data_IF_374846804756
#
_entry.id   IF_374846804756
#
_cell.length_a   1.000
_cell.length_b   1.000
_cell.length_c   1.000
_cell.angle_alpha   90.00
_cell.angle_beta   90.00
_cell.angle_gamma   90.00
#
_symmetry.space_group_name_H-M   'P 1'
#
loop_
_entity.id
_entity.type
_entity.pdbx_description
1 polymer ?
#
# COMPACT_ATOMS: atom_id res chain seq x y z
N UNK A 1 35.05 -38.71 39.96
CA UNK A 1 34.33 -39.54 38.62
C UNK A 1 33.60 -38.55 37.98
N UNK A 2 33.15 -37.21 38.86
CA UNK A 2 32.29 -36.50 38.42
C UNK A 2 32.55 -35.14 37.43
N UNK A 3 33.63 -34.67 36.53
CA UNK A 3 33.87 -33.57 35.81
C UNK A 3 33.63 -34.05 34.62
N UNK A 4 33.83 -35.03 33.97
CA UNK A 4 33.73 -35.75 32.48
C UNK A 4 32.31 -35.68 32.08
N UNK A 5 31.17 -36.01 32.74
CA UNK A 5 29.64 -35.67 32.71
C UNK A 5 29.55 -34.68 32.34
N UNK A 6 30.00 -33.77 33.45
CA UNK A 6 29.35 -32.16 33.26
C UNK A 6 30.06 -31.45 31.72
N UNK A 7 31.12 -31.83 31.23
CA UNK A 7 31.69 -31.49 30.24
C UNK A 7 30.70 -31.91 28.91
N UNK A 8 30.10 -33.24 28.87
CA UNK A 8 29.34 -33.78 27.61
C UNK A 8 28.01 -33.08 28.13
N UNK A 9 27.54 -32.85 28.66
CA UNK A 9 26.18 -32.24 29.21
C UNK A 9 26.01 -30.81 28.35
N UNK A 10 27.17 -29.93 28.76
CA UNK A 10 27.73 -28.66 28.76
C UNK A 10 27.56 -28.66 27.18
N UNK A 11 28.58 -29.54 26.02
CA UNK A 11 28.65 -29.44 24.75
C UNK A 11 27.09 -29.86 24.34
N UNK A 12 26.38 -30.67 24.81
CA UNK A 12 25.26 -31.01 24.35
C UNK A 12 24.21 -30.06 24.28
N UNK A 13 24.41 -29.05 25.57
CA UNK A 13 23.30 -28.16 25.34
C UNK A 13 23.82 -26.83 24.74
N UNK A 14 24.92 -26.67 24.21
CA UNK A 14 25.55 -26.21 23.53
C UNK A 14 24.98 -26.49 21.41
N UNK A 15 25.26 -27.69 21.45
CA UNK A 15 24.62 -27.90 20.27
C UNK A 15 23.49 -28.32 19.96
N UNK A 16 22.34 -27.70 21.11
CA UNK A 16 21.06 -27.77 20.51
C UNK A 16 20.45 -26.14 21.16
N UNK A 17 21.47 -25.02 21.12
CA UNK A 17 21.27 -23.58 21.48
C UNK A 17 21.58 -23.45 20.05
N UNK A 18 22.55 -23.70 19.08
CA UNK A 18 22.92 -23.90 17.73
C UNK A 18 21.97 -24.11 16.86
N UNK A 19 21.08 -24.85 16.71
CA UNK A 19 19.91 -25.41 16.01
C UNK A 19 18.43 -24.35 16.22
N UNK A 20 18.34 -23.34 16.67
CA UNK A 20 17.18 -22.66 17.02
C UNK A 20 17.54 -21.27 16.60
N UNK A 21 18.60 -21.15 15.30
CA UNK A 21 18.72 -19.53 15.22
C UNK A 21 19.04 -19.21 13.77
N UNK A 22 18.14 -20.47 12.81
CA UNK A 22 18.13 -20.93 11.66
C UNK A 22 16.82 -19.96 11.26
N UNK A 23 16.69 -18.72 10.96
CA UNK A 23 15.37 -18.54 11.08
C UNK A 23 15.13 -18.85 9.44
N UNK A 24 14.16 -19.27 8.60
CA UNK A 24 14.26 -18.91 7.76
C UNK A 24 13.78 -17.68 7.10
N UNK A 25 14.27 -17.69 6.20
CA UNK A 25 14.24 -16.25 4.72
C UNK A 25 12.83 -16.69 4.32
N UNK A 26 11.72 -16.47 4.49
CA UNK A 26 10.43 -16.54 3.35
C UNK A 26 10.24 -15.21 2.65
N UNK A 27 10.12 -15.31 1.55
CA UNK A 27 9.39 -14.46 0.65
C UNK A 27 8.16 -15.15 0.06
N UNK A 28 6.58 -14.30 0.50
CA UNK A 28 5.69 -14.23 -0.30
C UNK A 28 5.45 -13.18 -1.23
N UNK A 29 4.44 -13.52 -2.18
CA UNK A 29 4.00 -12.66 -3.45
C UNK A 29 2.63 -12.51 -3.66
N UNK A 30 2.39 -11.49 -3.34
CA UNK A 30 0.84 -11.43 -3.70
C UNK A 30 0.38 -10.44 -4.80
N UNK A 31 -0.15 -10.82 -5.37
CA UNK A 31 -0.62 -10.20 -6.98
C UNK A 31 -2.02 -9.76 -6.82
N UNK A 32 -2.14 -8.36 -6.50
CA UNK A 32 -3.70 -7.67 -6.83
C UNK A 32 -4.08 -7.39 -8.28
N UNK A 33 -2.82 -7.64 -9.09
CA UNK A 33 -3.44 -7.53 -10.42
C UNK A 33 -3.46 -6.39 -10.80
N UNK A 34 -4.65 -5.79 -11.85
CA UNK A 34 -4.85 -5.04 -12.55
C UNK A 34 -5.48 -3.59 -11.22
N UNK A 35 -5.21 -2.91 -10.27
CA UNK A 35 -5.76 -2.02 -9.50
C UNK A 35 -6.79 -0.72 -10.11
N UNK A 36 -8.02 -0.47 -9.87
CA UNK A 36 -8.47 0.26 -10.23
C UNK A 36 -8.99 1.44 -8.83
N UNK A 37 -9.71 2.47 -9.30
CA UNK A 37 -10.73 2.97 -7.62
C UNK A 37 -10.93 2.12 -7.18
N UNK A 38 -10.68 2.28 -5.78
CA UNK A 38 -11.02 1.65 -4.49
C UNK A 38 -10.11 1.24 -3.28
N UNK A 39 -10.20 -0.05 -2.85
CA UNK A 39 -9.29 -0.22 -1.73
C UNK A 39 -8.58 -1.40 -1.61
N UNK A 40 -7.74 -1.99 -1.70
CA UNK A 40 -6.83 -3.46 -1.37
C UNK A 40 -6.31 -3.57 -0.15
N UNK A 41 -6.81 -4.91 0.45
CA UNK A 41 -6.07 -5.26 1.58
C UNK A 41 -4.89 -5.97 1.48
N UNK A 42 -3.99 -5.84 2.52
CA UNK A 42 -2.96 -7.51 1.98
C UNK A 42 -2.15 -7.58 3.70
N UNK A 43 -1.93 -8.21 4.04
CA UNK A 43 -1.11 -8.75 5.30
C UNK A 43 -0.87 -9.99 5.48
N UNK A 44 -0.31 -10.01 6.58
CA UNK A 44 0.16 -11.72 6.62
C UNK A 44 0.73 -11.56 8.10
N UNK A 45 0.23 -13.11 8.87
CA UNK A 45 0.85 -13.57 10.17
C UNK A 45 1.93 -14.67 10.21
N UNK A 46 3.15 -14.37 10.60
CA UNK A 46 4.62 -14.48 10.62
C UNK A 46 4.86 -14.85 11.99
N UNK A 47 5.09 -16.53 11.83
CA UNK A 47 5.84 -17.00 12.65
C UNK A 47 7.44 -16.11 13.45
N UNK A 48 7.25 -16.85 14.90
CA UNK A 48 8.77 -16.32 15.69
C UNK A 48 9.79 -16.72 15.02
N UNK A 49 10.88 -15.54 15.26
CA UNK A 49 12.08 -16.06 14.37
C UNK A 49 11.78 -15.74 13.03
N UNK A 50 10.63 -15.56 12.27
CA UNK A 50 10.84 -15.75 10.51
C UNK A 50 11.26 -14.55 10.88
N UNK A 51 12.28 -14.19 9.31
CA UNK A 51 12.23 -13.28 8.57
C UNK A 51 12.21 -13.28 7.17
N UNK A 52 11.18 -12.08 6.76
CA UNK A 52 10.50 -12.27 5.75
C UNK A 52 10.78 -10.98 4.98
N UNK A 53 10.78 -11.54 3.24
CA UNK A 53 10.96 -9.68 2.93
C UNK A 53 9.70 -9.89 1.70
N UNK A 54 8.37 -9.75 1.94
CA UNK A 54 7.20 -10.01 0.43
C UNK A 54 7.14 -8.64 0.20
N UNK A 55 6.39 -9.42 -0.93
CA UNK A 55 6.15 -8.39 -2.42
C UNK A 55 4.85 -7.98 -2.86
N UNK A 56 3.89 -7.15 -2.57
CA UNK A 56 2.55 -6.67 -2.93
C UNK A 56 2.56 -6.02 -4.51
N UNK A 57 2.64 -7.13 -5.51
CA UNK A 57 2.55 -6.58 -6.86
C UNK A 57 1.35 -5.76 -7.32
N UNK A 58 1.02 -4.85 -8.22
CA UNK A 58 -0.29 -4.36 -8.80
C UNK A 58 0.30 -3.31 -9.84
N UNK A 59 -0.72 -3.29 -11.27
CA UNK A 59 -0.69 -2.80 -12.26
C UNK A 59 -1.80 -1.84 -12.49
N UNK A 60 -1.34 -0.26 -12.62
CA UNK A 60 -1.87 0.62 -12.95
C UNK A 60 -2.31 1.15 -14.47
N UNK A 61 -3.32 0.60 -14.82
CA UNK A 61 -3.30 0.96 -16.76
C UNK A 61 -3.65 2.19 -17.10
N UNK A 62 -4.28 3.83 -15.71
CA UNK A 62 -3.99 4.90 -16.20
C UNK A 62 -3.28 5.41 -15.18
N UNK A 63 -3.20 6.87 -15.32
CA UNK A 63 -2.65 7.87 -13.68
C UNK A 63 -3.73 7.80 -12.68
N UNK A 64 -2.78 7.51 -11.57
CA UNK A 64 -3.65 7.27 -10.35
C UNK A 64 -3.43 8.15 -9.22
N UNK A 65 -4.03 8.27 -8.39
CA UNK A 65 -3.68 9.07 -6.78
C UNK A 65 -3.44 7.92 -5.81
N UNK A 66 -2.27 7.08 -5.33
CA UNK A 66 -2.36 6.28 -4.99
C UNK A 66 -1.93 6.18 -3.37
N UNK A 67 -2.44 6.03 -2.44
CA UNK A 67 -2.56 6.20 -0.91
C UNK A 67 -1.98 4.86 -0.54
N UNK A 68 -1.51 4.63 0.09
CA UNK A 68 -0.58 3.40 1.20
C UNK A 68 -0.50 3.70 2.56
N UNK A 69 -1.01 2.69 3.15
CA UNK A 69 -0.85 2.62 4.94
C UNK A 69 -0.65 0.95 5.46
N UNK A 70 0.80 0.67 5.80
CA UNK A 70 1.32 -0.44 6.07
C UNK A 70 1.67 -0.18 7.25
N UNK A 71 1.62 -1.03 8.59
CA UNK A 71 2.00 -0.93 9.72
C UNK A 71 1.91 -2.94 9.97
N UNK A 72 3.20 -3.27 11.07
CA UNK A 72 3.12 -4.07 11.92
C UNK A 72 2.43 -4.04 13.57
N UNK A 73 1.94 -4.85 13.99
CA UNK A 73 1.28 -4.96 15.03
C UNK A 73 2.26 -5.44 16.12
N UNK A 74 2.57 -4.30 17.27
CA UNK A 74 3.11 -4.26 18.12
C UNK A 74 2.15 -4.99 19.53
N UNK A 75 2.50 -6.11 20.67
CA UNK A 75 1.89 -5.72 21.52
C UNK A 75 2.67 -6.17 22.95
N UNK A 76 2.89 -5.70 23.70
CA UNK A 76 3.39 -6.25 24.86
C UNK A 76 2.27 -6.61 26.00
N UNK A 77 2.56 -7.09 27.23
CA UNK A 77 2.19 -7.49 28.05
C UNK A 77 2.87 -7.86 29.33
N UNK A 78 2.93 -7.22 30.86
CA UNK A 78 3.99 -7.41 31.47
C UNK A 78 5.45 -7.34 31.47
N UNK A 79 5.84 -6.45 30.35
CA UNK A 79 7.45 -6.57 29.59
C UNK A 79 8.03 -7.59 28.34
N UNK A 80 6.83 -8.70 28.13
CA UNK A 80 6.69 -9.64 27.57
C UNK A 80 6.63 -9.57 26.15
N UNK A 81 7.37 -9.46 25.11
CA UNK A 81 6.72 -8.74 23.53
C UNK A 81 5.93 -9.89 23.01
N UNK A 82 4.32 -10.28 22.76
CA UNK A 82 3.69 -10.91 22.41
C UNK A 82 3.74 -11.35 20.75
N UNK A 83 3.41 -10.24 20.15
CA UNK A 83 3.02 -9.66 18.77
C UNK A 83 4.47 -8.92 18.64
N UNK A 84 5.33 -8.37 17.37
CA UNK A 84 6.12 -8.10 17.11
C UNK A 84 6.78 -8.07 15.97
N UNK A 85 7.10 -7.01 15.38
CA UNK A 85 8.06 -7.25 14.40
C UNK A 85 9.41 -6.38 14.45
N UNK A 86 10.46 -6.79 14.40
CA UNK A 86 11.87 -5.85 14.26
C UNK A 86 11.93 -5.64 13.25
N UNK A 87 12.69 -4.23 13.19
CA UNK A 87 13.34 -3.62 11.55
C UNK A 87 12.31 -3.67 10.35
N UNK A 88 11.07 -3.41 10.82
CA UNK A 88 10.53 -3.32 9.46
C UNK A 88 10.61 -1.80 9.07
N UNK A 89 10.45 -2.59 7.71
CA UNK A 89 11.01 -1.53 6.25
C UNK A 89 9.90 -1.81 5.78
N UNK A 90 9.58 -0.66 4.90
CA UNK A 90 8.44 -0.58 3.37
C UNK A 90 8.85 -0.02 2.26
N UNK A 91 9.16 -0.19 1.11
CA UNK A 91 9.12 0.00 0.12
C UNK A 91 8.39 -0.04 -0.79
N UNK A 92 8.07 0.98 -1.75
CA UNK A 92 7.60 1.10 -3.30
C UNK A 92 8.41 0.77 -4.51
N UNK A 93 8.10 -0.18 -5.40
CA UNK A 93 9.53 -0.09 -6.27
C UNK A 93 8.34 -0.07 -7.36
N UNK A 94 8.59 0.44 -9.08
CA UNK A 94 8.35 0.27 -10.18
C UNK A 94 9.28 -0.47 -11.17
N UNK A 95 8.29 -1.48 -11.57
CA UNK A 95 8.96 -2.18 -12.86
C UNK A 95 10.06 -1.07 -14.41
N UNK A 96 10.99 -1.30 -14.23
CA UNK A 96 11.71 -0.50 -15.21
C UNK A 96 12.38 -1.62 -16.21
N UNK A 97 12.71 -1.63 -17.18
CA UNK A 97 13.38 -2.15 -18.16
C UNK A 97 13.66 -3.35 -17.81
N UNK A 98 12.91 -4.15 -17.09
CA UNK A 98 12.82 -5.62 -16.93
C UNK A 98 13.55 -5.75 -15.50
N UNK A 99 13.41 -4.63 -14.99
CA UNK A 99 13.76 -4.45 -12.86
C UNK A 99 13.02 -3.60 -12.39
N UNK A 100 13.09 -3.60 -11.20
CA UNK A 100 12.41 -2.94 -10.24
C UNK A 100 13.32 -1.68 -9.56
N UNK A 101 12.97 -0.65 -9.73
CA UNK A 101 13.90 0.61 -9.32
C UNK A 101 12.99 1.28 -8.30
N UNK A 102 13.41 1.15 -7.11
CA UNK A 102 13.16 1.83 -5.99
C UNK A 102 12.35 3.26 -6.25
N UNK A 103 11.18 3.98 -6.04
CA UNK A 103 10.73 4.87 -5.75
C UNK A 103 11.01 5.71 -4.45
N UNK A 104 10.13 4.80 -3.03
CA UNK A 104 10.10 4.76 -1.44
C UNK A 104 10.96 3.84 -1.27
N UNK A 105 11.27 4.15 0.17
CA UNK A 105 11.79 3.46 1.01
C UNK A 105 11.29 4.11 2.67
N UNK A 106 10.39 3.43 3.41
CA UNK A 106 9.92 4.36 4.12
C UNK A 106 10.15 2.79 5.25
N UNK A 107 11.25 3.13 6.59
CA UNK A 107 10.87 2.65 7.67
C UNK A 107 10.55 3.13 9.35
N UNK A 108 9.41 3.93 8.76
CA UNK A 108 8.27 3.97 9.61
C UNK A 108 7.43 3.40 10.02
N UNK A 109 6.87 2.67 11.48
CA UNK A 109 6.28 2.35 11.96
C UNK A 109 4.93 2.92 12.23
N UNK A 110 3.60 3.34 11.42
CA UNK A 110 3.30 2.75 10.46
C UNK A 110 3.75 3.54 9.44
N UNK A 111 4.28 2.90 8.36
CA UNK A 111 5.09 3.26 6.80
C UNK A 111 3.11 4.15 5.95
N UNK A 112 3.24 5.11 5.46
CA UNK A 112 2.61 5.65 4.65
C UNK A 112 2.64 6.44 3.39
N UNK A 113 2.39 5.93 2.10
CA UNK A 113 2.99 6.73 1.15
C UNK A 113 1.97 7.18 0.65
N UNK A 114 1.88 8.65 -0.34
CA UNK A 114 0.75 9.32 -0.79
C UNK A 114 1.59 10.10 -2.25
N UNK A 115 1.68 9.67 -3.17
CA UNK A 115 1.69 10.25 -4.68
C UNK A 115 0.89 9.44 -6.20
N UNK A 116 0.59 10.79 -6.87
CA UNK A 116 0.70 10.03 -7.96
C UNK A 116 1.01 9.51 -9.18
N UNK A 117 0.68 8.25 -9.25
CA UNK A 117 1.40 6.83 -10.11
C UNK A 117 0.94 7.23 -11.60
N UNK A 118 1.81 7.61 -12.26
CA UNK A 118 1.50 7.12 -13.52
C UNK A 118 1.37 5.56 -14.21
N UNK A 119 0.74 5.11 -15.04
CA UNK A 119 0.46 3.77 -15.84
C UNK A 119 1.61 2.93 -15.66
N UNK A 120 1.66 1.86 -15.18
CA UNK A 120 3.02 0.91 -15.30
C UNK A 120 2.86 -0.27 -14.35
N UNK A 121 3.68 -1.03 -13.82
CA UNK A 121 3.58 -2.31 -13.08
C UNK A 121 4.64 -1.90 -11.39
N UNK A 122 3.65 -1.88 -10.33
CA UNK A 122 4.61 -1.36 -9.27
C UNK A 122 4.49 -2.88 -8.35
N UNK A 123 5.12 -2.53 -6.98
CA UNK A 123 5.23 -3.82 -6.15
C UNK A 123 5.64 -2.64 -5.33
N UNK A 124 5.16 -3.28 -3.70
CA UNK A 124 5.26 -2.86 -2.14
C UNK A 124 6.22 -3.88 -1.95
N UNK A 125 7.77 -3.87 -1.27
CA UNK A 125 8.31 -4.50 -0.62
C UNK A 125 7.95 -4.29 1.24
N UNK A 126 7.75 -5.42 1.52
CA UNK A 126 7.36 -5.17 2.99
C UNK A 126 8.56 -6.30 3.90
N UNK A 127 9.61 -5.80 4.59
CA UNK A 127 10.64 -6.83 5.16
C UNK A 127 10.92 -6.71 6.69
N UNK A 128 11.30 -7.55 7.45
CA UNK A 128 11.43 -7.34 8.65
C UNK A 128 11.89 -9.11 9.28
N UNK A 129 11.81 -8.56 11.09
CA UNK A 129 11.89 -10.12 11.48
C UNK A 129 10.92 -10.14 12.49
N UNK A 130 9.89 -11.14 12.63
CA UNK A 130 9.20 -11.51 13.34
C UNK A 130 9.57 -11.80 14.91
N UNK A 131 9.62 -10.84 16.32
CA UNK A 131 10.05 -10.84 17.19
C UNK A 131 9.45 -11.07 18.67
N UNK A 132 8.15 -11.23 18.43
CA UNK A 132 7.26 -11.67 19.08
C UNK A 132 6.96 -12.91 19.47
N UNK A 133 6.46 -13.38 20.80
CA UNK A 133 6.74 -15.04 21.49
C UNK A 133 5.81 -15.74 20.40
N UNK A 134 4.34 -15.14 19.84
CA UNK A 134 3.17 -15.72 19.00
C UNK A 134 3.87 -15.43 17.78
N UNK A 135 5.10 -14.54 17.37
CA UNK A 135 5.28 -14.36 15.96
C UNK A 135 5.10 -12.94 15.82
N UNK A 136 4.86 -12.75 14.57
CA UNK A 136 4.94 -11.15 13.89
C UNK A 136 3.41 -10.79 13.27
N UNK A 137 2.38 -9.76 13.23
CA UNK A 137 1.67 -9.76 12.60
C UNK A 137 1.91 -8.27 11.58
N UNK A 138 1.57 -8.04 10.00
CA UNK A 138 1.22 -7.07 9.29
C UNK A 138 0.02 -7.09 8.62
N UNK A 139 -0.39 -5.35 8.39
CA UNK A 139 -1.50 -4.82 7.21
C UNK A 139 -1.35 -4.01 6.85
N UNK A 140 -1.30 -4.02 5.61
CA UNK A 140 -1.68 -2.53 4.29
C UNK A 140 -2.79 -2.55 3.99
N UNK A 141 -2.71 -0.96 3.28
CA UNK A 141 -4.33 -1.10 2.43
C UNK A 141 -3.45 -0.39 1.65
N UNK A 142 -3.95 -0.35 0.17
CA UNK A 142 -3.54 0.36 -0.86
C UNK A 142 -5.24 1.07 -1.23
N UNK A 143 -5.12 2.35 -1.39
CA UNK A 143 -6.05 2.89 -1.76
C UNK A 143 -5.64 3.70 -3.36
N UNK A 144 -6.73 3.51 -4.21
CA UNK A 144 -6.15 4.03 -5.30
C UNK A 144 -7.80 4.99 -6.11
N UNK A 145 -7.72 6.28 -6.49
CA UNK A 145 -8.13 6.73 -6.71
C UNK A 145 -7.94 7.80 -8.19
N UNK A 146 -8.44 6.78 -9.25
CA UNK A 146 -9.17 7.34 -10.93
C UNK A 146 -8.67 9.07 -10.89
N UNK A 147 -7.52 9.80 -11.06
CA UNK A 147 -7.74 11.03 -12.03
C UNK A 147 -8.11 11.21 -12.99
N UNK A 148 -9.11 12.06 -12.92
CA UNK A 148 -9.67 12.45 -14.00
C UNK A 148 -8.75 13.22 -15.63
N UNK A 149 -9.25 12.55 -16.11
CA UNK A 149 -8.23 12.77 -17.53
C UNK A 149 -8.56 14.05 -18.22
N UNK A 150 -7.35 14.86 -18.48
CA UNK A 150 -7.96 16.72 -19.16
C UNK A 150 -9.01 16.75 -19.86
N UNK A 151 -9.35 15.50 -20.34
CA UNK A 151 -9.89 15.27 -21.24
C UNK A 151 -11.55 15.54 -20.87
N UNK A 152 -11.68 14.89 -20.01
CA UNK A 152 -13.04 14.76 -18.89
C UNK A 152 -13.84 16.19 -18.63
N UNK A 153 -12.68 16.52 -17.97
CA UNK A 153 -12.44 18.23 -17.63
C UNK A 153 -13.20 19.27 -19.02
N UNK A 154 -12.32 19.26 -20.05
CA UNK A 154 -12.84 19.69 -20.96
C UNK A 154 -14.10 19.45 -21.98
N UNK A 155 -14.48 18.23 -21.97
CA UNK A 155 -15.90 18.08 -22.12
C UNK A 155 -17.04 18.67 -21.18
N UNK A 156 -16.75 18.63 -20.34
CA UNK A 156 -17.28 18.92 -18.51
C UNK A 156 -17.29 20.52 -19.25
N UNK A 157 -16.68 21.43 -19.34
CA UNK A 157 -16.72 22.81 -19.33
C UNK A 157 -17.28 23.03 -21.28
N UNK A 158 -17.21 22.52 -22.03
CA UNK A 158 -17.92 22.46 -23.45
C UNK A 158 -19.11 22.36 -22.87
N UNK A 159 -19.61 21.48 -22.35
CA UNK A 159 -20.84 21.35 -21.71
C UNK A 159 -21.86 22.10 -21.37
N UNK A 160 -21.16 22.80 -19.96
CA UNK A 160 -21.61 24.09 -19.38
C UNK A 160 -21.00 25.32 -20.36
N UNK A 161 -20.46 25.32 -20.80
CA UNK A 161 -20.66 26.45 -21.81
C UNK A 161 -21.88 26.44 -22.99
N UNK A 162 -21.77 25.29 -23.37
CA UNK A 162 -23.31 25.41 -24.65
C UNK A 162 -24.53 25.47 -23.81
N UNK A 163 -24.85 25.08 -22.20
CA UNK A 163 -25.93 25.06 -21.58
C UNK A 163 -25.70 27.09 -21.13
N UNK A 164 -24.73 27.53 -20.79
CA UNK A 164 -24.63 28.89 -20.66
C UNK A 164 -25.17 29.45 -22.14
N UNK A 165 -24.68 29.28 -22.77
CA UNK A 165 -25.37 30.05 -24.30
C UNK A 165 -26.48 29.91 -24.86
N UNK A 166 -26.92 28.68 -24.70
CA UNK A 166 -28.81 28.39 -24.92
C UNK A 166 -29.12 29.47 -23.81
N UNK A 167 -29.12 29.39 -22.67
CA UNK A 167 -29.66 30.16 -21.65
C UNK A 167 -29.56 31.84 -21.89
N UNK A 168 -28.64 32.11 -22.56
CA UNK A 168 -28.40 33.50 -22.69
C UNK A 168 -29.04 33.51 -24.23
N UNK A 169 -29.18 32.71 -25.10
CA UNK A 169 -29.67 32.91 -26.34
C UNK A 169 -31.55 32.90 -25.62
N UNK A 170 -32.03 32.35 -25.34
CA UNK A 170 -33.67 32.07 -24.47
C UNK A 170 -33.79 33.84 -23.99
N UNK A 171 -32.98 34.45 -23.18
CA UNK A 171 -33.15 35.35 -22.40
C UNK A 171 -33.23 36.55 -23.52
N UNK A 172 -32.30 36.35 -24.42
CA UNK A 172 -32.22 37.65 -25.86
C UNK A 172 -33.66 37.86 -26.52
N UNK A 173 -34.34 36.50 -26.38
CA UNK A 173 -35.35 35.99 -27.30
C UNK A 173 -36.73 36.57 -26.69
N UNK A 174 -36.86 36.95 -25.67
CA UNK A 174 -37.65 37.17 -24.29
C UNK A 174 -37.87 38.87 -24.17
N UNK A 175 -36.81 38.94 -24.22
CA UNK A 175 -36.62 40.46 -24.21
C UNK A 175 -36.95 41.09 -25.88
N UNK A 176 -36.56 40.52 -26.50
CA UNK A 176 -37.09 41.03 -28.24
C UNK A 176 -38.85 40.81 -28.27
N UNK A 177 -39.62 40.10 -27.33
CA UNK A 177 -41.23 40.12 -27.44
C UNK A 177 -41.76 41.47 -27.51
N UNK A 178 -42.23 42.31 -28.42
CA UNK A 178 -42.61 43.71 -28.55
C UNK A 178 -44.01 43.28 -27.75
N UNK A 179 -43.47 44.55 -26.71
CA UNK A 179 -45.34 44.43 -26.09
C UNK A 179 -46.52 44.87 -27.35
N UNK A 180 -47.04 44.41 -27.66
CA UNK A 180 -48.11 44.51 -28.90
C UNK A 180 -49.19 43.81 -28.36
N UNK A 181 -49.11 43.55 -27.03
CA UNK A 181 -51.06 43.11 -26.72
C UNK A 181 -51.69 43.88 -25.17
N UNK A 182 -51.09 45.51 -25.23
CA UNK A 182 -51.85 46.07 -24.40
C UNK A 182 -52.51 47.15 -24.83
N UNK A 183 -53.11 46.96 -26.19
CA UNK A 183 -53.83 48.21 -26.60
C UNK A 183 -54.88 47.07 -27.76
N UNK A 184 -55.98 46.45 -26.84
CA UNK A 184 -57.49 46.23 -27.67
C UNK A 184 -58.31 46.51 -26.24
#
# INVERSE_FOLDING_TARGET
MTTKYASRVVKLFSAVLLFATAGSAHAVAVDLGTVSDGSYGFGRALNFGETFTDYVNFDLDTSADVTSFIKSFDMSIFGFDLIGIDNFSTGLQRLDGGGYSSIASLTSNPASFDDLLSPGAYRFSVAGTASGFFGGIYRGTLHVAAVPEADTWVMLLVGLGLVAYQLRRKQRSLEQRPATLAAA
#
